data_IF_747841580290
#
_entry.id   IF_747841580290
#
_cell.length_a   1.000
_cell.length_b   1.000
_cell.length_c   1.000
_cell.angle_alpha   90.00
_cell.angle_beta   90.00
_cell.angle_gamma   90.00
#
_symmetry.space_group_name_H-M   'P 1'
#
loop_
_entity.id
_entity.type
_entity.pdbx_description
1 polymer ?
#
# COMPACT_ATOMS: atom_id res chain seq x y z
N UNK A 1 35.88 -22.96 15.39
CA UNK A 1 35.55 -22.08 14.28
C UNK A 1 36.01 -23.27 13.10
N UNK A 2 35.36 -24.03 12.38
CA UNK A 2 35.53 -24.61 11.62
C UNK A 2 36.59 -24.44 10.81
N UNK A 3 37.81 -25.64 10.41
CA UNK A 3 38.66 -25.09 9.53
C UNK A 3 38.38 -24.78 7.88
N UNK A 4 36.76 -25.12 7.46
CA UNK A 4 36.42 -25.08 6.18
C UNK A 4 36.44 -23.24 6.07
N UNK A 5 35.98 -22.60 7.20
CA UNK A 5 35.97 -21.12 6.76
C UNK A 5 36.90 -20.53 6.53
N UNK A 6 37.72 -20.94 7.17
CA UNK A 6 39.36 -20.00 6.56
C UNK A 6 40.16 -20.35 5.55
N UNK A 7 39.38 -21.28 4.52
CA UNK A 7 40.09 -21.80 3.37
C UNK A 7 39.34 -20.97 2.44
N UNK A 8 37.97 -20.38 2.56
CA UNK A 8 37.11 -19.55 1.72
C UNK A 8 38.16 -18.47 1.37
N UNK A 9 38.28 -17.43 2.15
CA UNK A 9 38.98 -16.19 1.79
C UNK A 9 40.22 -16.14 0.91
N UNK A 10 41.29 -17.30 0.69
CA UNK A 10 41.93 -17.82 0.45
C UNK A 10 41.80 -18.13 -0.86
N UNK A 11 40.50 -18.86 -1.28
CA UNK A 11 40.46 -19.56 -2.44
C UNK A 11 39.47 -18.42 -3.41
N UNK A 12 39.39 -17.33 -2.80
CA UNK A 12 38.82 -16.11 -3.61
C UNK A 12 39.54 -15.13 -3.72
N UNK A 13 40.74 -15.05 -2.93
CA UNK A 13 41.47 -14.38 -3.29
C UNK A 13 42.66 -14.98 -4.63
N UNK A 14 43.07 -16.20 -4.47
CA UNK A 14 43.80 -17.36 -5.08
C UNK A 14 42.83 -17.01 -6.92
N UNK A 15 41.42 -16.95 -6.70
CA UNK A 15 40.64 -16.72 -8.15
C UNK A 15 40.95 -15.03 -8.81
N UNK A 16 40.89 -14.67 -7.52
CA UNK A 16 41.13 -12.98 -8.21
C UNK A 16 42.21 -12.97 -8.42
N UNK A 17 43.31 -12.95 -8.20
CA UNK A 17 44.71 -13.13 -8.35
C UNK A 17 44.87 -13.27 -9.78
N UNK A 18 44.55 -14.56 -10.17
CA UNK A 18 44.48 -15.36 -11.73
C UNK A 18 43.79 -14.55 -12.37
N UNK A 19 42.39 -14.24 -12.11
CA UNK A 19 41.58 -13.81 -13.16
C UNK A 19 42.49 -12.17 -13.79
N UNK A 20 42.86 -11.32 -12.59
CA UNK A 20 43.38 -10.07 -12.49
C UNK A 20 44.58 -9.96 -13.31
N UNK A 21 45.56 -11.30 -13.31
CA UNK A 21 46.96 -11.65 -13.95
C UNK A 21 46.27 -12.06 -15.58
N UNK A 22 45.15 -12.23 -15.93
CA UNK A 22 44.64 -12.84 -17.29
C UNK A 22 44.48 -12.06 -17.82
N UNK A 23 43.78 -10.76 -17.08
CA UNK A 23 43.36 -10.03 -17.69
C UNK A 23 44.72 -9.05 -18.24
N UNK A 24 45.63 -8.30 -17.36
CA UNK A 24 46.70 -7.96 -17.81
C UNK A 24 47.27 -8.29 -18.62
N UNK A 25 47.56 -9.40 -18.66
CA UNK A 25 48.18 -10.23 -20.20
C UNK A 25 47.21 -10.08 -21.60
N UNK A 26 46.02 -10.32 -21.28
CA UNK A 26 45.17 -9.99 -22.21
C UNK A 26 45.35 -8.40 -22.80
N UNK A 27 45.43 -7.40 -22.31
CA UNK A 27 45.91 -6.47 -22.89
C UNK A 27 47.01 -5.55 -22.74
N UNK A 28 48.13 -6.69 -23.24
CA UNK A 28 49.45 -6.57 -23.57
C UNK A 28 49.92 -5.19 -22.55
N UNK A 29 49.33 -5.51 -21.66
CA UNK A 29 50.53 -4.64 -20.15
C UNK A 29 51.63 -4.75 -20.06
N UNK A 30 52.95 -3.53 -20.28
CA UNK A 30 54.13 -4.05 -20.24
C UNK A 30 54.64 -4.70 -18.96
N UNK A 31 55.39 -6.01 -19.13
CA UNK A 31 55.71 -7.11 -18.20
C UNK A 31 56.29 -6.90 -16.80
N UNK A 32 57.04 -5.48 -16.93
CA UNK A 32 57.10 -5.08 -15.22
C UNK A 32 56.19 -4.55 -14.65
N UNK A 33 55.00 -4.21 -15.08
CA UNK A 33 53.99 -3.72 -14.30
C UNK A 33 53.06 -5.01 -13.75
N UNK A 34 53.58 -6.01 -14.04
CA UNK A 34 52.72 -7.55 -12.86
C UNK A 34 53.51 -7.77 -11.88
N UNK A 35 54.73 -7.45 -11.65
CA UNK A 35 55.18 -7.94 -10.34
C UNK A 35 54.84 -6.74 -9.16
N UNK A 36 54.67 -5.48 -9.84
CA UNK A 36 54.21 -4.22 -9.08
C UNK A 36 52.48 -4.41 -8.38
N UNK A 37 51.59 -5.07 -9.57
CA UNK A 37 50.47 -5.57 -9.06
C UNK A 37 49.98 -6.57 -8.35
N UNK A 38 50.94 -7.66 -8.40
CA UNK A 38 50.94 -9.26 -7.44
C UNK A 38 51.61 -8.06 -6.27
N UNK A 39 52.23 -7.66 -6.31
CA UNK A 39 52.83 -7.14 -4.90
C UNK A 39 52.10 -6.29 -3.66
N UNK A 40 51.44 -5.13 -4.88
CA UNK A 40 50.04 -4.57 -4.45
C UNK A 40 48.62 -5.31 -3.81
N UNK A 41 48.90 -6.15 -4.44
CA UNK A 41 47.22 -7.17 -4.23
C UNK A 41 47.96 -8.07 -3.24
N UNK A 42 49.06 -8.58 -3.05
CA UNK A 42 49.58 -9.05 -1.93
C UNK A 42 49.29 -8.23 -0.51
N UNK A 43 49.70 -7.28 -0.46
CA UNK A 43 49.89 -6.17 0.75
C UNK A 43 48.34 -5.82 0.76
N UNK A 44 47.72 -5.79 -0.09
CA UNK A 44 45.87 -5.42 0.04
C UNK A 44 45.04 -6.56 1.08
N UNK A 45 45.84 -7.80 0.40
CA UNK A 45 45.07 -9.05 0.82
C UNK A 45 46.11 -9.18 2.29
N UNK A 46 47.01 -9.07 2.46
CA UNK A 46 47.69 -9.37 4.30
C UNK A 46 47.27 -8.27 4.89
N UNK A 47 46.76 -7.08 4.43
CA UNK A 47 45.85 -6.08 5.65
C UNK A 47 44.73 -6.21 6.02
N UNK A 48 44.10 -6.52 4.72
CA UNK A 48 42.51 -7.38 4.85
C UNK A 48 42.60 -8.35 6.17
N UNK A 49 43.72 -9.59 5.78
CA UNK A 49 43.72 -10.40 6.92
C UNK A 49 44.21 -10.25 8.35
N UNK A 50 45.30 -9.18 8.50
CA UNK A 50 45.62 -8.47 9.38
C UNK A 50 44.30 -7.28 10.31
N UNK A 51 43.97 -6.75 9.42
CA UNK A 51 42.33 -6.46 9.51
C UNK A 51 41.29 -7.79 10.27
N UNK A 52 41.14 -8.71 10.11
CA UNK A 52 40.00 -10.14 10.83
C UNK A 52 40.61 -10.43 11.49
N UNK A 53 42.35 -10.18 11.44
CA UNK A 53 42.80 -11.47 12.90
C UNK A 53 42.95 -9.93 14.10
N UNK A 54 43.02 -8.42 13.70
CA UNK A 54 42.50 -7.75 14.93
C UNK A 54 41.24 -7.40 15.30
N UNK A 55 40.20 -8.18 14.83
CA UNK A 55 38.98 -8.12 14.86
C UNK A 55 38.97 -9.27 15.58
N UNK A 56 39.51 -10.64 15.34
CA UNK A 56 39.42 -11.74 16.13
C UNK A 56 39.97 -11.76 17.21
N UNK A 57 41.45 -10.86 17.62
CA UNK A 57 42.06 -10.75 18.63
C UNK A 57 41.54 -9.82 20.10
N UNK A 58 40.66 -8.87 19.24
CA UNK A 58 39.55 -8.19 20.29
C UNK A 58 38.61 -8.88 20.27
N UNK A 59 37.98 -9.91 20.20
CA UNK A 59 36.95 -10.83 20.39
C UNK A 59 37.66 -11.84 21.41
N UNK A 60 38.74 -12.58 21.03
CA UNK A 60 39.50 -13.19 21.76
C UNK A 60 39.99 -12.87 23.00
N UNK A 61 40.53 -11.04 23.07
CA UNK A 61 41.20 -10.52 24.66
C UNK A 61 39.66 -10.25 25.51
N UNK A 62 38.32 -10.21 24.88
CA UNK A 62 37.07 -10.04 25.26
C UNK A 62 36.55 -11.42 25.93
N UNK A 63 36.85 -12.27 25.25
CA UNK A 63 37.00 -13.77 25.61
C UNK A 63 38.10 -14.07 26.73
N UNK A 64 39.38 -13.88 26.22
CA UNK A 64 40.81 -14.93 27.18
C UNK A 64 41.04 -14.13 28.25
N UNK A 65 40.25 -12.61 28.30
CA UNK A 65 40.49 -12.12 30.12
C UNK A 65 39.85 -12.07 30.97
N UNK A 66 38.78 -12.99 30.75
CA UNK A 66 38.14 -13.99 31.86
C UNK A 66 37.24 -15.11 32.09
N UNK A 67 38.05 -15.93 32.58
CA UNK A 67 37.27 -17.15 32.62
C UNK A 67 36.28 -16.40 33.30
N UNK A 68 35.41 -16.28 32.05
CA UNK A 68 33.52 -16.51 32.43
C UNK A 68 33.03 -17.73 32.43
N UNK A 69 33.81 -18.00 33.65
CA UNK A 69 32.52 -18.84 34.54
C UNK A 69 31.89 -17.40 34.33
N UNK A 70 30.85 -18.35 33.68
CA UNK A 70 29.28 -17.39 34.10
C UNK A 70 28.95 -17.92 35.13
N UNK A 71 29.18 -16.83 35.76
CA UNK A 71 29.12 -16.67 37.68
C UNK A 71 27.16 -17.32 37.06
N UNK A 72 26.25 -17.59 38.29
CA UNK A 72 25.18 -17.46 38.44
C UNK A 72 24.64 -16.30 38.60
N UNK A 73 25.78 -15.02 38.77
CA UNK A 73 24.65 -13.81 38.90
C UNK A 73 25.03 -13.10 37.65
N UNK A 74 25.80 -14.00 36.97
CA UNK A 74 25.40 -12.72 35.19
C UNK A 74 24.27 -13.88 34.28
N UNK A 75 24.40 -15.34 34.91
CA UNK A 75 22.65 -15.73 34.58
C UNK A 75 21.77 -14.85 35.00
N UNK A 76 21.67 -14.36 36.28
CA UNK A 76 20.80 -13.28 36.80
C UNK A 76 20.81 -12.02 35.86
N UNK A 77 21.31 -11.63 35.52
CA UNK A 77 21.56 -10.67 34.87
C UNK A 77 21.00 -10.19 33.49
N UNK A 78 21.18 -11.19 33.10
CA UNK A 78 20.36 -11.23 31.41
C UNK A 78 19.22 -11.87 31.85
N UNK A 79 18.18 -10.64 32.20
CA UNK A 79 17.27 -10.84 32.34
C UNK A 79 16.33 -11.17 30.80
N UNK A 80 16.10 -12.28 30.49
CA UNK A 80 15.54 -12.99 29.64
C UNK A 80 14.04 -12.39 29.37
N UNK A 81 12.95 -11.88 30.68
CA UNK A 81 12.27 -11.14 30.56
C UNK A 81 12.50 -9.78 29.81
N UNK A 82 13.40 -8.88 30.01
CA UNK A 82 13.99 -7.80 29.36
C UNK A 82 14.06 -8.18 27.95
N UNK A 83 15.10 -9.34 27.74
CA UNK A 83 14.93 -9.23 26.62
C UNK A 83 13.89 -9.73 25.34
N UNK A 84 12.59 -10.60 26.04
CA UNK A 84 11.26 -10.73 25.08
C UNK A 84 10.35 -9.31 25.36
N UNK A 85 10.68 -8.32 25.79
CA UNK A 85 9.95 -7.12 26.08
C UNK A 85 10.50 -6.34 25.59
N UNK A 86 11.60 -6.44 24.49
CA UNK A 86 12.34 -5.61 23.51
C UNK A 86 12.15 -6.07 22.33
N UNK A 87 11.62 -7.75 22.42
CA UNK A 87 11.35 -7.91 20.60
C UNK A 87 9.88 -7.31 20.48
N UNK A 88 9.61 -6.74 19.42
CA UNK A 88 8.67 -5.95 18.52
C UNK A 88 7.78 -6.95 18.10
N UNK A 89 7.96 -8.01 18.09
CA UNK A 89 6.88 -9.33 17.94
C UNK A 89 6.20 -9.48 19.21
N UNK A 90 4.08 -9.86 19.09
CA UNK A 90 3.69 -9.64 20.14
C UNK A 90 3.90 -11.67 20.77
N UNK A 91 4.47 -11.46 21.79
CA UNK A 91 4.58 -12.55 22.90
C UNK A 91 4.07 -12.61 24.09
N UNK A 92 3.61 -14.12 23.90
CA UNK A 92 2.91 -14.36 25.30
C UNK A 92 4.04 -15.87 25.52
N UNK A 93 4.19 -16.14 26.93
CA UNK A 93 4.44 -17.73 27.48
C UNK A 93 3.28 -18.00 28.60
N UNK A 94 3.17 -19.34 27.74
CA UNK A 94 2.15 -20.09 28.74
C UNK A 94 2.60 -21.36 29.60
N UNK A 95 2.20 -21.69 30.43
CA UNK A 95 2.55 -22.75 31.17
C UNK A 95 1.83 -24.30 30.65
N UNK A 96 2.12 -25.49 31.41
CA UNK A 96 1.86 -26.76 30.59
C UNK A 96 0.64 -26.96 31.11
N UNK A 97 0.03 -26.25 32.42
CA UNK A 97 -1.49 -26.02 32.33
C UNK A 97 -2.19 -24.86 31.42
N UNK A 98 -1.51 -24.40 30.51
CA UNK A 98 -2.40 -23.30 29.75
C UNK A 98 -2.07 -22.06 30.80
N UNK A 99 -1.35 -21.70 31.61
CA UNK A 99 -1.55 -20.18 32.32
C UNK A 99 -0.50 -19.28 31.79
N UNK A 100 -0.93 -18.12 31.83
CA UNK A 100 0.36 -17.22 30.98
C UNK A 100 0.71 -16.53 32.40
N UNK A 101 2.30 -16.68 32.03
CA UNK A 101 3.27 -16.69 33.13
C UNK A 101 3.95 -15.51 31.98
N UNK A 102 4.26 -15.09 30.89
CA UNK A 102 4.39 -13.47 30.58
C UNK A 102 3.84 -13.77 28.89
N UNK A 103 3.79 -12.13 29.18
CA UNK A 103 3.03 -11.73 27.84
C UNK A 103 4.10 -10.17 27.73
N UNK A 104 4.84 -9.87 26.96
CA UNK A 104 5.62 -8.72 26.50
C UNK A 104 4.19 -7.79 25.87
N UNK A 105 5.03 -6.04 25.93
CA UNK A 105 3.79 -4.90 25.65
C UNK A 105 3.18 -4.59 24.59
N UNK A 106 3.98 -5.70 23.37
CA UNK A 106 3.33 -5.46 22.36
C UNK A 106 2.20 -6.53 22.15
N UNK A 107 2.43 -7.31 22.76
CA UNK A 107 0.91 -8.53 23.23
C UNK A 107 -0.09 -8.21 23.93
N UNK A 108 0.50 -7.22 24.36
CA UNK A 108 -0.81 -6.12 25.24
C UNK A 108 -1.29 -4.95 24.17
N UNK A 109 -0.61 -4.57 23.71
CA UNK A 109 -1.00 -3.58 22.76
C UNK A 109 -2.16 -4.03 21.51
N UNK A 110 -1.96 -5.34 21.27
CA UNK A 110 -2.55 -6.50 19.74
C UNK A 110 -3.68 -7.23 20.72
N UNK A 111 -3.68 -7.04 21.77
CA UNK A 111 -4.92 -7.91 22.60
C UNK A 111 -5.42 -7.09 23.55
N UNK A 112 -5.73 -5.77 23.65
CA UNK A 112 -6.11 -4.68 25.00
C UNK A 112 -6.90 -5.66 26.06
N UNK A 113 -6.58 -5.43 27.66
CA UNK A 113 -7.30 -5.52 28.36
C UNK A 113 -8.39 -6.55 28.32
N UNK A 114 -7.86 -7.77 27.63
CA UNK A 114 -7.78 -9.31 27.22
C UNK A 114 -6.97 -10.31 28.28
N UNK A 115 -5.69 -9.57 28.17
CA UNK A 115 -4.35 -10.24 28.03
C UNK A 115 -4.24 -10.18 29.68
N UNK A 116 -3.83 -10.92 30.89
CA UNK A 116 -3.68 -11.01 31.88
C UNK A 116 -2.69 -12.04 32.53
N UNK A 117 -2.18 -11.56 32.82
CA UNK A 117 -0.75 -13.09 33.70
C UNK A 117 -1.47 -13.20 34.54
N UNK A 118 -1.18 -14.97 34.83
CA UNK A 118 -1.46 -15.42 35.88
C UNK A 118 -2.80 -16.26 35.33
N UNK A 119 -3.64 -15.68 34.29
CA UNK A 119 -5.15 -16.11 34.01
C UNK A 119 -4.69 -17.44 32.89
N UNK A 120 -5.38 -18.20 32.93
CA UNK A 120 -5.38 -19.29 31.72
C UNK A 120 -5.80 -18.57 30.48
N UNK A 121 -4.90 -19.30 29.17
CA UNK A 121 -4.85 -18.79 28.14
C UNK A 121 -6.59 -18.52 27.43
N UNK A 122 -7.32 -19.73 27.56
CA UNK A 122 -8.68 -19.94 27.19
C UNK A 122 -9.46 -18.37 27.67
N UNK A 123 -9.09 -17.59 28.31
CA UNK A 123 -10.05 -16.52 28.98
C UNK A 123 -9.86 -15.31 27.98
N UNK A 124 -8.49 -15.59 27.28
CA UNK A 124 -7.56 -14.59 26.14
C UNK A 124 -9.03 -15.14 24.66
N UNK A 125 -8.17 -16.73 24.82
CA UNK A 125 -8.68 -16.66 23.50
C UNK A 125 -9.52 -18.07 23.21
N UNK A 126 -11.25 -18.17 23.11
CA UNK A 126 -11.87 -19.11 23.50
C UNK A 126 -12.54 -20.02 22.02
N UNK A 127 -11.45 -19.82 21.16
CA UNK A 127 -11.54 -20.65 19.75
C UNK A 127 -11.16 -21.84 20.19
N UNK A 128 -12.11 -22.90 19.91
CA UNK A 128 -11.85 -23.72 20.05
C UNK A 128 -10.98 -24.64 19.42
N UNK A 129 -10.61 -24.25 17.81
CA UNK A 129 -9.21 -24.69 17.65
C UNK A 129 -7.80 -24.03 17.78
N UNK A 130 -8.01 -23.16 18.56
CA UNK A 130 -6.82 -22.54 19.33
C UNK A 130 -6.48 -23.50 20.48
N UNK A 131 -7.95 -24.10 21.39
CA UNK A 131 -7.27 -24.89 22.67
C UNK A 131 -6.84 -26.32 21.76
N UNK A 132 -7.95 -26.93 21.19
CA UNK A 132 -7.10 -27.98 20.81
C UNK A 132 -5.59 -28.25 19.84
N UNK A 133 -5.21 -27.07 19.61
CA UNK A 133 -3.74 -26.81 19.06
C UNK A 133 -2.94 -26.54 19.99
N UNK A 134 -3.34 -25.87 21.12
CA UNK A 134 -2.34 -25.75 22.58
C UNK A 134 -2.23 -26.88 22.94
N UNK A 135 -2.96 -27.80 22.80
CA UNK A 135 -3.22 -29.24 23.50
C UNK A 135 -2.07 -30.14 22.73
N UNK A 136 -2.25 -29.75 21.62
CA UNK A 136 -1.67 -30.83 20.35
C UNK A 136 0.13 -30.61 20.92
N UNK A 137 -0.08 -29.03 20.98
CA UNK A 137 1.88 -28.65 21.35
C UNK A 137 2.40 -29.27 22.52
N UNK A 138 1.12 -29.11 23.43
CA UNK A 138 1.63 -29.80 24.99
C UNK A 138 1.85 -31.29 25.13
N UNK A 139 1.43 -31.95 23.96
CA UNK A 139 1.41 -33.18 24.21
C UNK A 139 2.13 -33.92 23.01
N UNK A 140 2.17 -33.23 22.22
CA UNK A 140 3.06 -33.85 20.71
C UNK A 140 4.50 -33.62 20.85
N UNK A 141 4.92 -32.57 21.50
CA UNK A 141 6.06 -31.62 21.36
C UNK A 141 6.79 -31.20 20.07
N UNK A 142 5.40 -30.49 19.38
CA UNK A 142 5.43 -30.19 17.98
C UNK A 142 5.41 -28.63 17.80
N UNK A 143 6.34 -27.96 16.90
CA UNK A 143 5.55 -26.52 16.67
C UNK A 143 5.00 -26.45 15.18
N UNK A 144 3.83 -25.52 16.07
CA UNK A 144 2.37 -25.53 14.84
C UNK A 144 2.37 -24.37 14.93
N UNK A 145 1.71 -23.75 13.69
CA UNK A 145 1.55 -22.73 13.25
C UNK A 145 -0.44 -22.67 13.27
N UNK A 146 -1.04 -21.32 13.42
CA UNK A 146 -2.58 -21.55 13.50
C UNK A 146 -2.76 -20.09 13.02
N UNK A 147 -3.99 -19.85 12.15
CA UNK A 147 -4.60 -19.35 11.50
C UNK A 147 -6.03 -19.02 12.57
N UNK A 148 -6.49 -18.00 12.96
CA UNK A 148 -7.90 -17.90 13.82
C UNK A 148 -8.21 -16.12 13.73
N UNK A 149 -9.33 -16.10 13.73
CA UNK A 149 -10.13 -15.20 13.77
C UNK A 149 -10.48 -14.50 15.25
N UNK A 150 -10.17 -13.75 15.61
CA UNK A 150 -10.67 -13.05 16.73
C UNK A 150 -11.71 -11.87 16.62
N UNK A 151 -12.53 -11.66 17.60
CA UNK A 151 -14.02 -10.86 17.43
C UNK A 151 -13.69 -10.14 18.32
N UNK A 152 -13.05 -9.79 19.25
CA UNK A 152 -12.61 -8.47 20.86
C UNK A 152 -11.99 -7.92 20.51
N UNK A 153 -11.69 -6.78 20.87
CA UNK A 153 -12.63 -5.44 20.36
C UNK A 153 -13.06 -5.57 18.79
N UNK A 154 -12.40 -5.99 18.46
CA UNK A 154 -12.46 -5.39 16.60
C UNK A 154 -12.21 -7.06 16.02
N UNK A 155 -12.43 -7.53 15.05
CA UNK A 155 -11.90 -8.69 14.09
C UNK A 155 -10.38 -7.99 13.88
N UNK A 156 -9.67 -9.21 14.16
CA UNK A 156 -8.49 -9.52 13.69
C UNK A 156 -8.43 -11.02 13.13
N UNK A 157 -7.26 -10.75 11.92
CA UNK A 157 -6.71 -12.06 11.63
C UNK A 157 -5.23 -11.90 12.39
N UNK A 158 -5.27 -13.40 13.13
CA UNK A 158 -4.07 -13.84 14.43
C UNK A 158 -3.72 -14.44 13.63
N UNK A 159 -2.38 -14.61 13.05
CA UNK A 159 -1.72 -15.56 13.07
C UNK A 159 -0.53 -16.38 14.57
N UNK A 160 -0.80 -17.17 14.83
CA UNK A 160 -0.12 -17.98 15.86
C UNK A 160 1.34 -19.35 16.20
N UNK A 161 2.14 -18.53 16.26
CA UNK A 161 3.55 -19.96 16.72
C UNK A 161 3.27 -20.36 17.35
N UNK A 162 3.12 -21.68 17.82
CA UNK A 162 3.28 -22.14 18.81
C UNK A 162 4.51 -22.91 18.70
N UNK A 163 5.36 -22.41 19.71
CA UNK A 163 7.17 -22.77 20.18
C UNK A 163 7.17 -23.71 21.33
N UNK A 164 7.05 -25.37 21.60
CA UNK A 164 7.66 -25.48 22.40
C UNK A 164 9.13 -25.47 22.89
N UNK A 165 9.05 -24.89 24.17
CA UNK A 165 10.20 -24.41 24.98
C UNK A 165 10.95 -25.96 25.90
N UNK A 166 12.32 -26.08 25.88
CA UNK A 166 12.46 -27.38 26.56
C UNK A 166 12.89 -26.75 28.13
N UNK A 167 12.54 -27.84 28.60
CA UNK A 167 11.91 -27.74 30.10
C UNK A 167 13.54 -27.15 31.27
N UNK A 168 14.25 -27.44 30.76
CA UNK A 168 15.34 -27.03 31.37
C UNK A 168 15.92 -25.27 30.87
N UNK A 169 15.52 -24.95 30.16
CA UNK A 169 15.99 -23.64 29.67
C UNK A 169 15.71 -22.77 30.28
N UNK A 170 14.23 -22.62 31.20
CA UNK A 170 13.51 -21.31 31.71
C UNK A 170 12.61 -21.33 33.25
N UNK A 171 13.01 -22.45 33.65
CA UNK A 171 12.87 -22.55 35.32
C UNK A 171 12.66 -21.32 36.30
N UNK A 172 12.51 -19.96 35.82
CA UNK A 172 12.26 -18.95 36.27
C UNK A 172 11.53 -18.32 35.84
N UNK A 173 10.73 -18.71 35.02
CA UNK A 173 9.63 -18.19 34.19
C UNK A 173 8.24 -18.89 33.93
N UNK A 174 8.90 -20.23 34.21
CA UNK A 174 7.86 -21.66 34.30
C UNK A 174 6.88 -21.70 33.01
N UNK A 175 7.33 -20.79 32.06
CA UNK A 175 6.59 -21.31 30.66
C UNK A 175 7.08 -22.08 29.53
N UNK A 176 6.65 -22.98 29.32
CA UNK A 176 6.99 -24.33 28.39
C UNK A 176 6.53 -23.86 26.58
N UNK A 177 5.39 -22.88 26.63
CA UNK A 177 5.12 -22.67 25.22
C UNK A 177 4.94 -21.46 25.33
N UNK A 178 6.13 -20.96 24.02
CA UNK A 178 6.00 -19.67 23.52
C UNK A 178 5.38 -19.12 22.09
N UNK A 179 4.41 -18.64 22.49
CA UNK A 179 3.49 -18.18 21.43
C UNK A 179 4.28 -16.93 20.98
N UNK A 180 4.01 -16.52 19.75
CA UNK A 180 4.31 -15.64 18.63
C UNK A 180 3.22 -15.08 18.18
N UNK A 181 2.76 -14.06 17.68
CA UNK A 181 1.61 -13.62 17.34
C UNK A 181 1.70 -12.57 16.24
N UNK A 182 1.18 -12.82 15.35
CA UNK A 182 1.47 -11.72 13.86
C UNK A 182 0.11 -10.95 13.21
N UNK A 183 -0.84 -10.43 13.48
CA UNK A 183 -2.01 -9.22 13.31
C UNK A 183 -1.67 -9.53 11.40
N UNK A 184 -2.35 -10.40 10.84
CA UNK A 184 -2.12 -10.17 9.33
C UNK A 184 -3.75 -9.63 8.37
N UNK A 185 -4.24 -8.84 10.02
CA UNK A 185 -5.63 -8.00 9.41
C UNK A 185 -5.44 -7.38 7.83
N UNK A 186 -4.12 -6.49 8.11
CA UNK A 186 -3.99 -5.96 7.08
C UNK A 186 -3.44 -6.39 5.49
N UNK A 187 -2.98 -7.46 6.10
CA UNK A 187 -2.59 -8.24 4.65
C UNK A 187 -3.81 -8.91 3.99
N UNK A 188 -4.70 -9.55 4.67
CA UNK A 188 -5.92 -10.29 4.48
C UNK A 188 -6.63 -8.89 3.93
N UNK A 189 -6.48 -7.93 4.61
CA UNK A 189 -7.80 -6.81 4.00
C UNK A 189 -7.32 -6.47 2.21
N UNK A 190 -5.88 -6.38 2.51
CA UNK A 190 -5.37 -5.95 0.73
C UNK A 190 -5.46 -7.15 -0.07
N UNK A 191 -5.46 -8.14 0.63
CA UNK A 191 -5.46 -9.77 -0.53
C UNK A 191 -7.25 -9.85 -1.09
N UNK A 192 -8.11 -9.44 0.30
CA UNK A 192 -9.00 -9.47 0.18
C UNK A 192 -10.24 -8.13 -0.59
N UNK A 193 -9.54 -6.83 -0.91
CA UNK A 193 -9.80 -6.19 -1.41
C UNK A 193 -8.88 -6.26 -3.11
N UNK A 194 -7.86 -6.99 -3.17
CA UNK A 194 -7.60 -7.42 -4.95
C UNK A 194 -8.43 -8.67 -5.15
N UNK A 195 -8.78 -9.23 -4.38
CA UNK A 195 -10.04 -10.21 -5.20
C UNK A 195 -10.98 -10.04 -5.05
N UNK A 196 -11.64 -8.75 -4.47
CA UNK A 196 -13.04 -8.07 -4.61
C UNK A 196 -12.99 -7.23 -5.75
N UNK A 197 -12.00 -6.62 -6.33
CA UNK A 197 -11.70 -6.07 -7.48
C UNK A 197 -11.35 -7.11 -8.89
N UNK A 198 -11.04 -7.89 -8.66
CA UNK A 198 -10.98 -9.02 -9.99
C UNK A 198 -12.32 -9.45 -10.09
N UNK A 199 -13.11 -9.72 -9.10
CA UNK A 199 -14.25 -9.51 -9.45
C UNK A 199 -15.61 -9.02 -9.56
N UNK A 200 -15.62 -7.89 -9.30
CA UNK A 200 -16.19 -7.16 -9.95
C UNK A 200 -15.75 -6.06 -10.76
N UNK A 201 -14.69 -6.68 -11.55
CA UNK A 201 -14.14 -5.60 -13.20
C UNK A 201 -14.29 -7.06 -13.49
N UNK A 202 -14.76 -8.21 -13.52
CA UNK A 202 -15.18 -9.66 -13.95
C UNK A 202 -16.70 -8.93 -14.64
N UNK A 203 -17.16 -9.00 -13.21
CA UNK A 203 -18.65 -8.56 -13.76
C UNK A 203 -19.33 -7.39 -14.59
N UNK A 204 -18.38 -6.28 -14.00
CA UNK A 204 -18.29 -5.04 -15.13
C UNK A 204 -18.13 -5.10 -16.43
N UNK A 205 -17.61 -6.16 -16.57
CA UNK A 205 -17.37 -6.64 -18.06
C UNK A 205 -18.08 -7.54 -18.76
N UNK A 206 -18.76 -8.59 -18.14
CA UNK A 206 -19.26 -9.54 -18.47
C UNK A 206 -20.81 -9.19 -18.79
N UNK A 207 -21.76 -7.84 -18.12
CA UNK A 207 -22.98 -7.59 -18.58
C UNK A 207 -22.65 -6.83 -19.82
N UNK A 208 -22.11 -5.79 -20.22
CA UNK A 208 -21.90 -5.10 -21.49
C UNK A 208 -21.69 -6.01 -22.50
N UNK A 209 -20.86 -7.01 -22.63
CA UNK A 209 -20.26 -8.48 -23.97
C UNK A 209 -21.74 -9.19 -23.72
N UNK A 210 -22.51 -9.24 -22.54
CA UNK A 210 -23.68 -10.31 -22.82
C UNK A 210 -24.47 -9.13 -23.83
N UNK A 211 -24.65 -8.09 -23.72
CA UNK A 211 -25.94 -7.26 -23.87
C UNK A 211 -25.36 -6.71 -25.35
N UNK A 212 -23.94 -7.40 -25.50
CA UNK A 212 -23.26 -7.24 -27.52
C UNK A 212 -24.21 -8.44 -27.94
N UNK A 213 -23.51 -9.45 -27.39
CA UNK A 213 -23.76 -10.70 -27.82
C UNK A 213 -25.49 -11.18 -28.13
N UNK A 214 -26.32 -10.30 -27.17
CA UNK A 214 -28.06 -10.47 -27.32
C UNK A 214 -28.78 -10.15 -28.64
N UNK A 215 -27.70 -8.46 -28.61
CA UNK A 215 -27.85 -8.30 -29.79
C UNK A 215 -27.23 -8.15 -31.35
N UNK A 216 -26.39 -8.81 -31.39
CA UNK A 216 -25.77 -9.77 -32.54
C UNK A 216 -27.15 -11.28 -32.67
N UNK A 217 -27.01 -11.22 -31.61
CA UNK A 217 -27.90 -12.75 -31.95
C UNK A 217 -29.89 -12.42 -32.40
N UNK A 218 -29.98 -11.21 -31.29
CA UNK A 218 -31.17 -10.21 -32.42
C UNK A 218 -30.94 -9.64 -33.48
N UNK A 219 -30.48 -9.16 -34.29
CA UNK A 219 -29.81 -8.24 -35.00
C UNK A 219 -29.99 -9.94 -36.32
N UNK A 220 -29.49 -11.21 -36.37
CA UNK A 220 -28.85 -12.17 -37.16
C UNK A 220 -30.26 -12.67 -37.06
N UNK A 221 -31.39 -12.56 -36.30
CA UNK A 221 -32.54 -13.56 -36.17
C UNK A 221 -33.81 -12.41 -36.58
N UNK A 222 -34.69 -12.35 -35.40
CA UNK A 222 -35.96 -11.49 -36.00
C UNK A 222 -35.83 -9.98 -36.25
N UNK A 223 -34.75 -9.02 -35.99
CA UNK A 223 -34.86 -8.13 -36.79
C UNK A 223 -34.09 -7.65 -38.31
N UNK A 224 -33.64 -9.10 -38.80
CA UNK A 224 -32.93 -9.78 -39.76
C UNK A 224 -33.24 -8.38 -40.98
N UNK A 225 -34.76 -8.13 -40.96
CA UNK A 225 -35.58 -7.34 -42.65
C UNK A 225 -35.43 -5.84 -41.84
N UNK A 226 -35.73 -6.01 -40.56
CA UNK A 226 -36.09 -4.75 -39.65
C UNK A 226 -35.12 -3.81 -39.63
N UNK A 227 -34.66 -2.26 -40.67
CA UNK A 227 -34.04 -1.62 -40.37
C UNK A 227 -33.64 -1.37 -39.56
N UNK A 228 -34.95 -0.10 -38.79
CA UNK A 228 -34.85 0.83 -38.01
C UNK A 228 -34.24 -0.04 -36.08
N UNK A 229 -34.98 -1.00 -36.43
CA UNK A 229 -34.77 -1.58 -34.78
C UNK A 229 -32.41 -2.04 -34.96
N UNK A 230 -32.36 -2.55 -36.62
CA UNK A 230 -31.12 -3.05 -36.63
C UNK A 230 -30.06 -1.88 -36.30
N UNK A 231 -30.60 -0.88 -36.24
CA UNK A 231 -29.76 0.59 -36.51
C UNK A 231 -29.69 1.14 -35.16
N UNK A 232 -31.30 1.06 -34.28
CA UNK A 232 -31.00 0.98 -32.95
C UNK A 232 -30.22 -0.07 -32.12
N UNK A 233 -30.12 -1.14 -32.42
CA UNK A 233 -29.05 -2.60 -32.14
C UNK A 233 -27.73 -1.73 -32.22
N UNK A 234 -26.93 -1.41 -33.57
CA UNK A 234 -25.91 -1.02 -34.19
C UNK A 234 -25.44 0.21 -33.13
N UNK A 235 -26.60 1.00 -32.75
CA UNK A 235 -26.21 1.90 -31.63
C UNK A 235 -25.90 1.70 -30.48
N UNK A 236 -26.88 0.91 -29.94
CA UNK A 236 -27.05 0.40 -28.34
C UNK A 236 -25.37 -0.84 -28.26
N UNK A 237 -25.74 -1.19 -29.12
CA UNK A 237 -23.75 -1.76 -29.48
C UNK A 237 -22.15 -1.16 -29.21
N UNK A 238 -22.64 0.26 -29.87
CA UNK A 238 -21.70 0.92 -30.26
C UNK A 238 -21.42 1.46 -28.79
N UNK A 239 -22.64 1.94 -27.93
CA UNK A 239 -22.26 2.45 -26.24
C UNK A 239 -21.87 1.55 -25.79
N UNK A 240 -22.16 0.01 -25.37
CA UNK A 240 -21.70 -1.05 -24.60
C UNK A 240 -20.16 -1.13 -24.92
N UNK A 241 -19.90 -1.27 -26.62
CA UNK A 241 -18.66 -1.27 -26.63
C UNK A 241 -17.54 -0.05 -26.30
N UNK A 242 -18.11 1.33 -26.10
CA UNK A 242 -17.76 2.54 -25.87
C UNK A 242 -17.09 2.25 -23.95
N UNK A 243 -18.07 1.63 -23.26
CA UNK A 243 -18.38 1.51 -22.17
C UNK A 243 -17.27 0.70 -21.53
N UNK A 244 -17.23 -0.12 -22.01
CA UNK A 244 -15.85 -1.58 -22.04
C UNK A 244 -14.55 -1.16 -22.26
N UNK A 245 -14.74 -0.11 -23.24
CA UNK A 245 -13.07 0.26 -23.66
C UNK A 245 -12.69 1.57 -22.12
N UNK A 246 -14.07 2.57 -22.05
CA UNK A 246 -13.63 3.34 -20.78
C UNK A 246 -13.53 2.43 -19.58
N UNK A 247 -14.05 1.45 -19.10
CA UNK A 247 -14.04 0.52 -18.15
C UNK A 247 -12.63 -0.14 -17.97
N UNK A 248 -11.65 -0.71 -19.08
CA UNK A 248 -10.37 -1.37 -19.19
C UNK A 248 -9.40 0.08 -19.26
N UNK A 249 -9.81 1.09 -19.56
CA UNK A 249 -8.53 2.36 -19.71
C UNK A 249 -9.03 2.40 -18.44
N UNK A 250 -9.56 2.86 -17.17
CA UNK A 250 -10.05 3.51 -15.87
C UNK A 250 -9.07 2.18 -15.03
N UNK A 251 -9.39 0.44 -15.31
CA UNK A 251 -8.31 -0.52 -14.63
C UNK A 251 -7.11 -0.39 -14.49
N UNK A 252 -6.60 0.19 -15.90
CA UNK A 252 -5.49 0.13 -16.45
C UNK A 252 -4.46 1.01 -15.74
N UNK A 253 -5.18 2.37 -16.05
CA UNK A 253 -5.00 3.37 -15.37
C UNK A 253 -4.68 3.59 -13.84
N UNK A 254 -5.57 2.76 -12.98
CA UNK A 254 -5.51 2.38 -11.82
C UNK A 254 -4.85 1.65 -11.47
N UNK A 255 -3.90 0.18 -12.15
CA UNK A 255 -2.94 0.04 -11.91
C UNK A 255 -1.95 0.12 -12.33
N UNK A 256 -1.48 1.07 -13.36
CA UNK A 256 -0.19 1.86 -13.25
C UNK A 256 -0.22 3.01 -12.24
N UNK A 257 -1.55 3.28 -11.33
CA UNK A 257 -1.57 4.36 -10.17
C UNK A 257 -0.70 4.20 -9.00
N UNK A 258 -1.44 2.60 -8.71
CA UNK A 258 -0.78 1.97 -7.34
C UNK A 258 0.25 1.47 -7.70
N UNK A 259 0.89 1.10 -8.64
CA UNK A 259 2.85 0.49 -8.88
C UNK A 259 3.27 2.03 -8.40
N UNK A 260 2.63 2.77 -9.03
CA UNK A 260 3.69 4.54 -8.70
C UNK A 260 3.29 5.29 -7.64
N UNK A 261 2.34 4.76 -6.61
CA UNK A 261 2.17 5.60 -5.54
C UNK A 261 2.92 6.01 -4.50
N UNK A 262 4.07 5.12 -4.26
CA UNK A 262 5.52 5.09 -3.26
C UNK A 262 5.78 6.10 -4.44
N UNK A 263 6.21 7.07 -5.51
CA UNK A 263 7.15 7.86 -6.39
C UNK A 263 6.52 9.07 -6.72
N UNK A 264 6.17 9.88 -5.66
CA UNK A 264 5.66 11.39 -6.11
C UNK A 264 6.40 11.75 -6.90
N UNK A 265 5.47 12.67 -8.08
CA UNK A 265 6.07 13.42 -8.98
C UNK A 265 6.99 14.63 -8.52
N UNK A 266 7.90 15.09 -9.43
CA UNK A 266 8.82 16.38 -9.23
C UNK A 266 8.49 17.33 -10.28
N UNK A 267 7.98 16.80 -11.25
CA UNK A 267 7.78 18.04 -12.02
C UNK A 267 6.68 19.11 -11.73
N UNK A 268 6.37 20.47 -12.00
CA UNK A 268 5.41 21.30 -11.76
C UNK A 268 4.41 21.28 -13.21
N UNK A 269 3.54 21.64 -12.61
CA UNK A 269 2.11 22.10 -13.62
C UNK A 269 1.53 23.04 -13.37
N UNK A 270 0.99 23.73 -14.32
CA UNK A 270 -0.20 25.24 -14.15
C UNK A 270 -1.53 24.60 -13.86
N UNK A 271 -2.24 24.41 -13.29
CA UNK A 271 -3.55 23.65 -12.55
C UNK A 271 -4.63 24.40 -13.29
N UNK A 272 -4.50 26.01 -13.38
CA UNK A 272 -5.75 26.75 -14.12
C UNK A 272 -5.67 26.63 -15.85
N UNK A 273 -5.04 26.40 -16.46
CA UNK A 273 -4.53 25.67 -17.68
C UNK A 273 -5.04 24.38 -18.13
N UNK A 274 -4.96 23.41 -17.13
CA UNK A 274 -5.36 22.43 -16.81
C UNK A 274 -7.00 22.42 -17.07
N UNK A 275 -7.41 23.11 -16.14
CA UNK A 275 -8.56 22.66 -15.61
C UNK A 275 -9.74 24.13 -16.68
N UNK A 276 -9.14 25.37 -17.52
CA UNK A 276 -9.45 25.72 -18.47
C UNK A 276 -9.84 24.60 -19.86
N UNK A 277 -8.65 24.19 -19.89
CA UNK A 277 -9.17 22.67 -21.02
C UNK A 277 -9.86 21.54 -20.65
N UNK A 278 -10.35 21.75 -19.55
CA UNK A 278 -11.39 20.25 -18.83
C UNK A 278 -12.28 20.92 -19.06
N UNK A 279 -12.76 22.60 -19.25
CA UNK A 279 -14.06 22.89 -18.55
C UNK A 279 -14.82 23.58 -19.93
N UNK A 280 -13.88 23.60 -21.36
CA UNK A 280 -13.92 23.89 -22.24
C UNK A 280 -13.90 22.88 -22.96
N UNK A 281 -13.61 20.92 -22.94
CA UNK A 281 -13.77 20.05 -23.52
C UNK A 281 -15.24 19.04 -23.30
N UNK A 282 -15.84 20.14 -21.75
CA UNK A 282 -17.18 19.57 -21.03
C UNK A 282 -18.19 20.17 -21.43
N UNK A 283 -18.13 21.24 -21.86
CA UNK A 283 -19.26 22.06 -22.00
C UNK A 283 -20.40 21.47 -23.59
N UNK A 284 -19.93 20.81 -24.40
CA UNK A 284 -21.08 19.49 -25.09
C UNK A 284 -21.22 18.50 -23.80
N UNK A 285 -20.77 18.00 -23.02
CA UNK A 285 -21.40 17.39 -22.12
C UNK A 285 -22.27 18.21 -20.97
N UNK A 286 -21.85 19.22 -20.31
CA UNK A 286 -22.49 19.89 -19.75
C UNK A 286 -24.26 20.36 -20.41
N UNK A 287 -24.24 21.03 -22.05
CA UNK A 287 -25.17 21.21 -22.14
C UNK A 287 -25.89 19.73 -22.35
N UNK A 288 -25.74 19.01 -22.93
CA UNK A 288 -26.47 17.55 -22.73
C UNK A 288 -27.15 17.13 -21.62
N UNK A 289 -26.53 17.17 -20.21
CA UNK A 289 -27.34 17.26 -19.20
C UNK A 289 -27.61 18.20 -18.70
N UNK A 290 -27.70 19.64 -19.38
CA UNK A 290 -28.58 20.81 -18.85
C UNK A 290 -28.03 21.35 -18.20
N UNK A 291 -26.91 21.11 -17.36
CA UNK A 291 -25.97 21.92 -16.04
C UNK A 291 -25.05 23.07 -16.52
N UNK A 292 -24.80 23.92 -16.26
CA UNK A 292 -24.51 24.96 -16.09
C UNK A 292 -22.59 24.59 -15.78
N UNK A 293 -21.93 24.74 -16.19
CA UNK A 293 -20.63 24.65 -15.66
C UNK A 293 -19.70 25.85 -15.71
N UNK A 294 -19.63 26.27 -14.60
CA UNK A 294 -18.14 27.85 -14.68
C UNK A 294 -17.14 27.24 -14.23
N UNK A 295 -16.28 27.85 -14.69
CA UNK A 295 -14.71 27.83 -13.82
C UNK A 295 -14.58 29.31 -13.55
N UNK A 296 -14.33 29.30 -11.85
CA UNK A 296 -14.36 31.02 -10.96
C UNK A 296 -12.86 30.99 -10.49
N UNK A 297 -12.07 30.56 -11.52
CA UNK A 297 -10.37 29.81 -10.96
C UNK A 297 -10.12 31.66 -11.06
N UNK A 298 -9.13 32.03 -10.26
CA UNK A 298 -8.26 33.58 -10.73
C UNK A 298 -7.28 32.96 -11.79
N UNK A 299 -6.71 33.79 -12.54
CA UNK A 299 -5.88 34.00 -13.57
C UNK A 299 -4.25 33.84 -13.34
N UNK A 300 -4.33 34.18 -11.85
CA UNK A 300 -2.78 33.67 -11.27
C UNK A 300 -2.79 32.74 -10.16
N UNK A 301 -3.01 31.61 -10.50
CA UNK A 301 -2.84 30.46 -9.39
C UNK A 301 -1.17 30.02 -9.38
N UNK A 302 -0.63 30.10 -8.68
CA UNK A 302 0.59 29.35 -8.41
C UNK A 302 0.65 27.73 -9.06
N UNK A 303 1.43 27.64 -9.60
CA UNK A 303 1.71 26.10 -10.03
C UNK A 303 1.66 25.47 -8.97
N UNK A 304 1.54 24.12 -8.95
CA UNK A 304 1.29 23.10 -8.07
C UNK A 304 2.97 21.49 -8.83
N UNK A 305 2.82 21.16 -7.44
CA UNK A 305 3.49 19.76 -7.92
C UNK A 305 3.31 18.72 -8.36
N UNK A 306 2.69 18.13 -9.79
CA UNK A 306 2.37 17.06 -9.69
C UNK A 306 2.84 17.07 -11.86
N UNK A 307 1.93 15.73 -11.89
CA UNK A 307 2.25 14.94 -13.12
C UNK A 307 1.05 15.70 -13.94
N UNK A 308 1.07 16.26 -14.86
CA UNK A 308 -0.08 16.97 -15.90
C UNK A 308 -1.34 15.69 -16.59
N UNK A 309 -1.04 14.74 -16.97
CA UNK A 309 -2.04 13.74 -17.29
C UNK A 309 -2.87 13.48 -16.19
N UNK A 310 -1.92 12.96 -14.58
CA UNK A 310 -2.47 12.77 -13.92
C UNK A 310 -3.96 13.57 -13.25
N UNK A 311 -3.14 15.01 -13.30
CA UNK A 311 -3.88 16.04 -12.69
C UNK A 311 -5.21 16.58 -13.83
N UNK A 312 -4.89 16.53 -14.85
CA UNK A 312 -5.89 16.58 -15.80
C UNK A 312 -6.76 15.27 -15.42
N UNK A 313 -6.74 14.21 -15.44
CA UNK A 313 -7.32 12.86 -14.76
C UNK A 313 -8.02 13.33 -13.59
N UNK A 314 -7.49 13.43 -12.53
CA UNK A 314 -8.24 13.67 -11.41
C UNK A 314 -9.38 14.94 -11.55
N UNK A 315 -9.19 15.93 -12.17
CA UNK A 315 -9.97 17.11 -12.26
C UNK A 315 -11.48 16.65 -13.17
N UNK A 316 -10.56 16.20 -14.10
CA UNK A 316 -11.78 15.21 -15.40
C UNK A 316 -12.92 14.65 -14.89
N UNK A 317 -12.41 13.82 -14.00
CA UNK A 317 -13.06 12.78 -12.85
C UNK A 317 -14.01 13.44 -11.95
N UNK A 318 -13.32 14.28 -11.21
CA UNK A 318 -14.29 15.13 -10.36
C UNK A 318 -15.43 16.18 -11.38
N UNK A 319 -14.99 16.43 -12.05
CA UNK A 319 -16.10 17.42 -12.87
C UNK A 319 -17.10 16.87 -13.50
N UNK A 320 -16.77 15.79 -14.23
CA UNK A 320 -17.67 14.73 -14.99
C UNK A 320 -18.84 14.25 -13.79
N UNK A 321 -18.24 13.82 -13.13
CA UNK A 321 -18.74 13.19 -11.59
C UNK A 321 -20.19 14.23 -11.16
N UNK A 322 -19.53 15.42 -11.15
CA UNK A 322 -20.45 16.52 -10.74
C UNK A 322 -21.72 16.68 -11.60
N UNK A 323 -21.10 17.17 -13.06
CA UNK A 323 -22.02 17.26 -14.55
C UNK A 323 -23.16 15.93 -14.49
N UNK A 324 -22.78 14.62 -13.78
CA UNK A 324 -22.85 13.45 -14.15
C UNK A 324 -24.70 13.45 -12.91
N UNK A 325 -24.43 13.77 -11.57
CA UNK A 325 -24.87 13.82 -10.67
C UNK A 325 -25.77 14.60 -10.49
N UNK A 326 -25.47 16.35 -10.57
CA UNK A 326 -26.00 17.14 -10.25
C UNK A 326 -27.47 17.04 -10.39
N UNK A 327 -27.86 17.11 -11.50
CA UNK A 327 -29.35 16.76 -11.95
C UNK A 327 -29.61 18.01 -13.09
N UNK A 328 -30.83 17.76 -13.76
CA UNK A 328 -31.06 19.40 -14.74
C UNK A 328 -30.97 20.02 -14.09
N UNK A 329 -31.03 21.48 -14.73
CA UNK A 329 -30.74 22.85 -14.17
C UNK A 329 -29.85 23.42 -12.84
N UNK A 330 -28.80 22.66 -12.82
CA UNK A 330 -28.10 22.49 -11.61
C UNK A 330 -26.90 23.43 -12.13
N UNK A 331 -25.91 24.03 -11.17
CA UNK A 331 -24.45 24.69 -11.99
C UNK A 331 -23.07 24.03 -11.01
N UNK A 332 -22.18 23.66 -11.83
CA UNK A 332 -21.20 23.02 -11.44
C UNK A 332 -20.56 24.22 -11.45
N UNK A 333 -19.78 24.69 -10.30
CA UNK A 333 -18.76 25.41 -10.17
C UNK A 333 -17.23 25.21 -9.80
N UNK A 334 -15.98 26.06 -10.47
CA UNK A 334 -14.38 25.47 -9.92
C UNK A 334 -13.98 26.54 -9.48
N UNK A 335 -13.62 26.37 -7.82
CA UNK A 335 -13.29 27.52 -6.92
C UNK A 335 -11.61 27.31 -6.68
N UNK A 336 -11.27 28.73 -6.15
CA UNK A 336 -10.23 28.21 -5.42
C UNK A 336 -10.88 29.14 -4.03
N UNK A 337 -10.41 27.78 -3.01
CA UNK A 337 -10.31 27.94 -1.69
C UNK A 337 -9.25 28.79 -0.92
N UNK A 338 -9.31 29.99 -0.48
CA UNK A 338 -8.17 30.82 0.47
C UNK A 338 -7.52 30.21 1.76
N UNK A 339 -8.34 29.76 2.66
CA UNK A 339 -7.97 29.31 3.81
C UNK A 339 -9.67 28.09 4.26
N UNK A 340 -8.93 27.11 4.47
CA UNK A 340 -10.06 26.39 5.34
C UNK A 340 -8.73 25.74 6.64
N UNK A 341 -9.32 25.95 7.94
CA UNK A 341 -8.95 25.56 9.59
C UNK A 341 -8.92 24.31 9.39
N UNK A 342 -7.90 23.29 8.49
CA UNK A 342 -8.44 22.02 9.16
C UNK A 342 -7.00 21.62 9.53
N UNK A 343 -7.05 21.12 10.16
CA UNK A 343 -5.90 20.51 11.21
C UNK A 343 -4.65 19.61 10.69
N UNK A 344 -5.09 19.42 9.09
CA UNK A 344 -3.91 18.34 8.66
C UNK A 344 -3.07 18.89 7.31
N UNK A 345 -3.63 20.31 7.22
CA UNK A 345 -3.27 20.91 5.49
C UNK A 345 -1.95 21.97 6.15
N UNK A 346 -0.74 21.14 6.10
CA UNK A 346 0.38 21.81 5.58
C UNK A 346 0.44 23.41 5.33
N UNK A 347 1.15 24.26 5.65
CA UNK A 347 1.03 25.87 4.90
C UNK A 347 1.19 25.78 3.53
N UNK A 348 1.84 25.14 2.95
CA UNK A 348 2.16 24.90 1.84
C UNK A 348 1.31 24.13 0.42
N UNK A 349 0.11 24.08 0.93
CA UNK A 349 -1.05 23.48 -0.27
C UNK A 349 -2.12 24.16 -0.46
N UNK A 350 -2.29 24.37 -2.12
CA UNK A 350 -3.41 25.17 -2.84
C UNK A 350 -4.75 23.94 -2.97
N UNK A 351 -5.82 24.21 -2.27
CA UNK A 351 -7.36 23.90 -2.43
C UNK A 351 -8.03 24.61 -3.52
N UNK A 352 -8.69 23.44 -4.85
CA UNK A 352 -9.48 23.72 -5.42
C UNK A 352 -10.88 22.63 -5.43
N UNK A 353 -12.04 23.75 -5.16
CA UNK A 353 -13.21 23.03 -5.30
C UNK A 353 -14.24 22.98 -6.06
N UNK A 354 -14.56 21.58 -6.41
CA UNK A 354 -15.92 21.50 -7.64
C UNK A 354 -16.94 21.36 -6.44
N UNK A 355 -18.18 22.54 -6.85
CA UNK A 355 -18.72 22.65 -6.32
C UNK A 355 -20.24 22.25 -7.26
N UNK A 356 -21.18 21.30 -6.72
CA UNK A 356 -22.60 21.38 -7.46
C UNK A 356 -23.49 21.83 -6.56
N UNK A 357 -24.75 22.60 -6.77
CA UNK A 357 -25.91 22.66 -6.12
C UNK A 357 -27.04 21.41 -6.59
N UNK A 358 -26.57 20.02 -6.51
CA UNK A 358 -27.20 18.80 -6.91
C UNK A 358 -28.10 18.40 -6.18
N UNK A 359 -28.49 17.18 -6.10
CA UNK A 359 -29.31 16.60 -4.62
C UNK A 359 -28.67 15.56 -3.77
N UNK A 360 -27.14 16.36 -3.81
CA UNK A 360 -26.51 15.86 -2.77
C UNK A 360 -26.30 14.40 -2.05
N UNK A 361 -25.49 13.84 -1.55
CA UNK A 361 -24.88 12.55 -1.35
C UNK A 361 -25.27 12.29 0.43
N UNK A 362 -26.10 11.14 0.12
CA UNK A 362 -26.37 10.61 2.21
C UNK A 362 -25.12 10.26 3.03
N UNK A 363 -24.95 10.72 4.12
CA UNK A 363 -23.82 11.56 4.90
C UNK A 363 -22.97 9.61 5.62
N UNK A 364 -24.07 8.63 5.05
CA UNK A 364 -23.20 7.02 5.31
C UNK A 364 -22.80 6.81 3.99
N UNK A 365 -22.75 7.41 2.82
CA UNK A 365 -22.01 7.16 1.68
C UNK A 365 -20.43 7.45 1.31
N UNK A 366 -20.40 9.01 1.84
CA UNK A 366 -19.31 9.52 1.95
C UNK A 366 -18.06 8.95 1.75
N UNK A 367 -18.12 8.19 2.89
CA UNK A 367 -16.29 7.73 3.24
C UNK A 367 -16.38 6.56 2.33
N UNK A 368 -17.32 5.44 1.64
CA UNK A 368 -17.14 4.50 0.52
C UNK A 368 -17.01 5.17 -0.29
N UNK A 369 -17.43 6.53 -1.27
CA UNK A 369 -17.02 6.74 -2.60
C UNK A 369 -15.69 6.71 -3.48
N UNK A 370 -14.79 6.92 -2.64
CA UNK A 370 -13.26 6.51 -3.38
C UNK A 370 -13.24 4.95 -2.69
N UNK A 371 -13.85 4.06 -2.85
CA UNK A 371 -13.73 2.53 -2.92
C UNK A 371 -14.17 2.22 -4.31
N UNK A 372 -13.31 1.02 -5.31
CA UNK A 372 -13.62 0.91 -6.26
C UNK A 372 -14.96 0.28 -6.60
N UNK A 373 -15.46 0.56 -7.52
CA UNK A 373 -16.67 -0.41 -8.02
C UNK A 373 -18.21 0.65 -7.24
N UNK A 374 -17.67 1.86 -6.03
CA UNK A 374 -18.90 1.53 -5.13
C UNK A 374 -19.66 2.79 -5.90
N UNK A 375 -21.10 2.41 -5.77
CA UNK A 375 -22.52 3.43 -6.42
C UNK A 375 -23.26 3.51 -5.41
N UNK A 376 -23.76 4.91 -5.32
CA UNK A 376 -24.51 5.08 -3.91
C UNK A 376 -25.68 4.80 -4.69
N UNK A 377 -25.83 4.72 -5.55
CA UNK A 377 -27.53 4.23 -6.56
C UNK A 377 -27.23 3.31 -7.92
N UNK A 378 -27.25 2.34 -7.91
CA UNK A 378 -26.70 1.09 -8.94
C UNK A 378 -27.18 1.61 -10.56
N UNK A 379 -28.43 1.84 -10.11
CA UNK A 379 -29.92 2.37 -11.05
C UNK A 379 -29.20 3.39 -12.08
N UNK A 380 -28.81 4.46 -11.46
CA UNK A 380 -28.78 6.01 -12.07
C UNK A 380 -27.23 5.77 -12.51
N UNK A 381 -26.49 5.14 -11.84
CA UNK A 381 -24.89 4.85 -12.19
C UNK A 381 -24.99 4.40 -13.48
N UNK A 382 -25.91 3.02 -13.86
CA UNK A 382 -26.02 2.06 -15.26
C UNK A 382 -26.43 3.51 -15.96
N UNK A 383 -27.49 4.17 -15.89
CA UNK A 383 -28.09 5.00 -17.28
C UNK A 383 -27.15 5.79 -17.58
N UNK A 384 -26.18 6.33 -16.28
CA UNK A 384 -25.25 7.79 -16.66
C UNK A 384 -23.88 6.74 -17.54
N UNK A 385 -23.75 5.22 -17.15
CA UNK A 385 -22.64 4.63 -17.99
C UNK A 385 -21.54 4.70 -16.45
N UNK A 386 -21.44 5.34 -15.36
CA UNK A 386 -20.52 5.21 -14.53
C UNK A 386 -19.18 4.24 -14.31
N UNK A 387 -18.44 3.89 -14.18
CA UNK A 387 -17.41 2.66 -13.67
C UNK A 387 -17.32 2.39 -12.33
N UNK A 388 -17.62 3.25 -11.66
CA UNK A 388 -17.03 3.25 -10.10
C UNK A 388 -16.03 3.07 -10.05
N UNK A 389 -14.86 3.99 -10.62
CA UNK A 389 -13.47 3.56 -10.39
C UNK A 389 -12.89 5.28 -10.47
N UNK A 390 -13.87 5.99 -11.19
CA UNK A 390 -13.66 7.30 -11.25
C UNK A 390 -12.79 7.92 -10.18
N UNK A 391 -13.57 8.12 -8.81
CA UNK A 391 -12.99 8.59 -7.38
C UNK A 391 -12.14 7.74 -6.71
N UNK A 392 -11.99 6.45 -6.95
CA UNK A 392 -10.69 5.81 -6.34
C UNK A 392 -9.56 5.74 -7.25
N UNK A 393 -9.58 6.38 -8.70
CA UNK A 393 -8.93 7.16 -8.42
C UNK A 393 -7.91 8.11 -8.62
N UNK A 394 -9.29 9.22 -8.66
CA UNK A 394 -8.65 10.55 -7.81
C UNK A 394 -8.44 10.20 -6.60
N UNK A 395 -8.36 9.47 -5.92
CA UNK A 395 -7.81 8.51 -4.45
C UNK A 395 -6.27 8.74 -4.68
N UNK A 396 -5.57 7.69 -5.80
CA UNK A 396 -4.91 6.83 -5.54
C UNK A 396 -3.87 8.30 -6.49
N UNK A 397 -4.21 9.09 -7.37
CA UNK A 397 -3.48 10.00 -7.85
C UNK A 397 -3.36 11.03 -6.59
N UNK A 398 -4.23 11.56 -5.93
CA UNK A 398 -4.05 12.57 -4.78
C UNK A 398 -2.94 11.69 -3.46
N UNK A 399 -2.80 10.44 -3.32
CA UNK A 399 -1.85 9.61 -2.37
C UNK A 399 -0.59 10.08 -3.08
N UNK A 400 -0.59 9.63 -4.67
CA UNK A 400 1.04 9.82 -5.20
C UNK A 400 1.52 11.50 -5.49
N UNK A 401 0.24 12.20 -5.17
CA UNK A 401 0.91 13.63 -5.23
C UNK A 401 0.93 14.26 -4.07
N UNK A 402 0.78 13.60 -2.63
CA UNK A 402 0.86 13.76 -1.40
C UNK A 402 -0.43 15.02 -1.16
N UNK A 403 -1.50 15.02 -1.71
CA UNK A 403 -2.59 15.56 -1.72
C UNK A 403 -3.58 15.14 -0.60
N UNK A 404 -4.90 15.87 -1.08
CA UNK A 404 -6.26 15.16 -0.08
C UNK A 404 -7.53 15.40 -0.67
N UNK A 405 -7.94 14.61 -0.94
CA UNK A 405 -9.99 15.40 -0.95
C UNK A 405 -10.57 15.00 0.06
N UNK A 406 -11.20 16.38 0.34
CA UNK A 406 -11.94 16.41 1.31
C UNK A 406 -13.53 16.56 0.46
N UNK A 407 -14.42 15.50 0.69
CA UNK A 407 -15.92 15.50 -0.04
C UNK A 407 -17.06 15.76 1.57
N UNK A 408 -17.57 17.51 1.20
CA UNK A 408 -18.76 17.32 2.01
C UNK A 408 -20.25 17.28 1.23
N UNK A 409 -21.14 17.04 1.62
CA UNK A 409 -22.43 16.99 1.01
C UNK A 409 -23.77 16.55 2.01
N UNK A 410 -24.84 17.50 1.38
CA UNK A 410 -26.07 17.11 1.75
C UNK A 410 -26.98 16.74 1.15
N UNK A 411 -28.01 16.58 1.65
CA UNK A 411 -29.19 15.82 0.80
C UNK A 411 -30.22 17.48 -0.14
N UNK A 412 -30.48 17.40 -1.22
CA UNK A 412 -30.76 18.51 -1.50
C UNK A 412 -30.09 19.90 -1.42
N UNK A 413 -28.82 19.71 -0.95
CA UNK A 413 -28.44 20.87 -1.10
C UNK A 413 -27.01 21.17 -1.97
N UNK A 414 -26.58 19.81 -2.36
CA UNK A 414 -25.85 19.47 -3.11
C UNK A 414 -23.97 19.23 -2.88
N UNK A 415 -22.77 19.06 -3.57
CA UNK A 415 -21.98 18.11 -3.15
C UNK A 415 -20.67 18.90 -2.87
N UNK A 416 -19.93 19.23 -2.28
CA UNK A 416 -18.49 20.13 -2.66
C UNK A 416 -17.21 18.92 -2.47
N UNK A 417 -16.69 18.64 -3.63
CA UNK A 417 -14.74 18.07 -3.41
C UNK A 417 -14.03 19.30 -3.55
N UNK A 418 -13.53 18.80 -2.39
CA UNK A 418 -12.28 19.92 -2.02
C UNK A 418 -11.08 18.90 -2.29
N UNK A 419 -10.09 19.24 -3.36
CA UNK A 419 -8.72 18.88 -3.63
C UNK A 419 -7.74 19.72 -2.90
N UNK A 420 -6.67 19.52 -2.23
CA UNK A 420 -5.40 19.72 -2.09
C UNK A 420 -4.60 19.12 -2.29
N UNK A 421 -3.35 20.41 -3.02
CA UNK A 421 -2.08 19.75 -3.79
C UNK A 421 -1.10 20.65 -3.54
N UNK A 422 0.22 20.11 -3.06
CA UNK A 422 1.27 20.90 -2.83
C UNK A 422 2.12 21.77 -3.74
N UNK A 423 1.57 23.04 -3.10
CA UNK A 423 2.28 24.48 -3.98
C UNK A 423 3.64 23.84 -4.66
N UNK A 424 4.44 24.09 -5.65
CA UNK A 424 5.46 25.12 -5.90
C UNK A 424 5.89 25.35 -5.02
N UNK A 425 7.16 25.38 -4.23
CA UNK A 425 8.07 26.16 -3.27
C UNK A 425 8.96 26.94 -4.00
N UNK A 426 8.36 28.17 -3.77
CA UNK A 426 9.38 29.56 -4.30
C UNK A 426 11.01 29.62 -4.72
N UNK A 427 11.33 28.40 -3.76
CA UNK A 427 12.65 28.59 -3.71
C UNK A 427 13.59 27.38 -4.68
N UNK A 428 13.02 26.51 -5.09
CA UNK A 428 13.26 25.46 -6.21
C UNK A 428 13.51 25.81 -7.21
N UNK A 429 13.29 27.40 -7.49
CA UNK A 429 13.22 28.31 -8.81
C UNK A 429 14.79 28.79 -8.92
N UNK A 430 15.38 29.38 -7.55
CA UNK A 430 16.74 29.84 -7.59
C UNK A 430 17.79 29.18 -7.39
N UNK A 431 17.36 27.76 -7.46
CA UNK A 431 18.54 26.72 -7.55
C UNK A 431 18.29 26.25 -8.78
N UNK A 432 17.58 25.77 -9.96
CA UNK A 432 17.59 25.43 -10.91
C UNK A 432 17.97 26.73 -11.86
N UNK A 433 17.86 27.93 -11.68
CA UNK A 433 18.85 29.06 -12.52
C UNK A 433 19.87 29.12 -11.63
N UNK A 434 20.25 28.31 -11.37
CA UNK A 434 22.39 28.80 -11.05
C UNK A 434 22.96 27.42 -10.82
N UNK A 435 22.07 26.27 -11.61
CA UNK A 435 23.15 25.10 -12.53
C UNK A 435 22.77 25.19 -13.79
#
# INVERSE_FOLDING_TARGET
MNRIELTKPYLFFTAFLVMSISILTFFETPSYLIPVFILFSCTLFWLYINSLRSFSDKDENLIGSGNFILNEELKESLNIEKILEAIPSPLILVDQQGKITFANANSELLLPKILKVGNHISSTFRSPIFLETLEKVLTKNENIKLNFDTNTPILKHIEVHFVQLPLDSYSRTGGTILMSLVDQSESKMVDQMRSDFVSNASHELRTPLSSIIGFIETIKGHAKSDKENRELFLSLMHDQAIRMQRLVDDLLSLSKLELQEKSPPLKTCNVNKIINKITESFLPLAKKYKVKLVNNLPSNITNIIGDETQIHQLFSNLIENSLKYSGEKSTVKVELIKKQKHIKIKNNMIGIQIVDNGKGIPAEHIYRLTERFYRVNEDLSKQRQGTGLGLSIVKHILNRHLGELIIESKINEGSKFTVWLPKEKAQAIKNAKAA
#
